data_IF_760031793340
#
_entry.id   IF_760031793340
#
_cell.length_a   1.000
_cell.length_b   1.000
_cell.length_c   1.000
_cell.angle_alpha   90.00
_cell.angle_beta   90.00
_cell.angle_gamma   90.00
#
_symmetry.space_group_name_H-M   'P 1'
#
loop_
_entity.id
_entity.type
_entity.pdbx_description
1 polymer ?
#
# COMPACT_ATOMS: atom_id res chain seq x y z
N UNK A 1 64.13 -7.17 37.48
CA UNK A 1 62.69 -6.65 37.56
C UNK A 1 63.05 -5.78 35.78
N UNK A 2 62.42 -6.70 34.69
CA UNK A 2 62.51 -6.57 33.21
C UNK A 2 61.54 -5.53 33.14
N UNK A 3 61.97 -4.29 32.34
CA UNK A 3 62.45 -3.07 32.17
C UNK A 3 61.62 -3.03 30.76
N UNK A 4 60.06 -3.69 30.93
CA UNK A 4 59.56 -4.06 29.49
C UNK A 4 59.24 -2.42 28.38
N UNK A 5 59.76 -2.62 27.14
CA UNK A 5 60.25 -1.52 26.15
C UNK A 5 59.81 -1.09 26.07
N UNK A 6 58.47 0.13 26.13
CA UNK A 6 57.90 0.72 26.05
C UNK A 6 57.88 1.20 24.43
N UNK A 7 58.43 0.91 23.50
CA UNK A 7 58.40 0.52 22.08
C UNK A 7 58.12 -0.39 21.49
N UNK A 8 57.85 -1.69 22.00
CA UNK A 8 57.33 -2.46 21.49
C UNK A 8 56.08 -3.07 21.65
N UNK A 9 55.60 -2.51 22.92
CA UNK A 9 53.90 -2.44 23.09
C UNK A 9 53.28 -0.82 22.52
N UNK A 10 54.05 0.16 21.84
CA UNK A 10 53.19 1.20 21.29
C UNK A 10 53.35 0.34 19.33
N UNK A 11 53.94 -0.41 19.52
CA UNK A 11 54.00 -1.16 17.97
C UNK A 11 52.93 -1.63 17.68
N UNK A 12 52.59 -2.76 19.05
CA UNK A 12 51.89 -3.66 19.04
C UNK A 12 50.03 -2.96 19.08
N UNK A 13 50.41 -2.22 19.41
CA UNK A 13 48.56 -0.98 19.54
C UNK A 13 48.70 -0.69 17.98
N UNK A 14 49.77 -0.16 17.38
CA UNK A 14 49.59 0.81 15.92
C UNK A 14 49.17 -0.28 15.04
N UNK A 15 49.30 -1.69 14.95
CA UNK A 15 49.03 -2.68 14.26
C UNK A 15 47.62 -2.83 14.85
N UNK A 16 47.11 -3.20 15.61
CA UNK A 16 45.49 -3.82 15.85
C UNK A 16 44.36 -2.44 15.60
N UNK A 17 45.11 -1.00 15.98
CA UNK A 17 44.16 0.20 15.84
C UNK A 17 43.46 0.32 13.96
N UNK A 18 44.16 -0.15 13.37
CA UNK A 18 43.87 -0.38 11.78
C UNK A 18 42.52 -1.69 11.63
N UNK A 19 42.75 -3.08 12.57
CA UNK A 19 42.26 -4.08 12.04
C UNK A 19 40.86 -3.80 13.04
N UNK A 20 40.65 -3.06 13.88
CA UNK A 20 39.59 -2.35 14.69
C UNK A 20 38.52 -1.58 13.70
N UNK A 21 39.35 -0.88 12.96
CA UNK A 21 38.64 0.10 12.46
C UNK A 21 37.83 -0.45 11.21
N UNK A 22 38.57 -1.54 10.25
CA UNK A 22 38.50 -2.53 9.24
C UNK A 22 37.03 -3.34 9.69
N UNK A 23 37.09 -3.54 10.87
CA UNK A 23 36.16 -4.45 11.48
C UNK A 23 34.92 -3.81 11.69
N UNK A 24 34.78 -2.60 12.24
CA UNK A 24 33.80 -1.69 12.25
C UNK A 24 32.86 -1.08 10.97
N UNK A 25 33.87 -1.10 9.84
CA UNK A 25 33.38 -0.82 8.79
C UNK A 25 32.87 -1.83 8.18
N UNK A 26 33.02 -2.89 8.61
CA UNK A 26 32.68 -4.36 7.82
C UNK A 26 31.31 -4.49 8.54
N UNK A 27 30.87 -4.03 9.25
CA UNK A 27 30.15 -4.75 10.36
C UNK A 27 29.03 -3.70 10.20
N UNK A 28 29.63 -2.30 9.76
CA UNK A 28 28.10 -0.91 9.19
C UNK A 28 27.79 -1.30 7.64
N UNK A 29 28.63 -2.18 6.97
CA UNK A 29 28.41 -2.58 5.43
C UNK A 29 27.49 -3.72 5.45
N UNK A 30 27.93 -4.59 6.59
CA UNK A 30 27.01 -6.04 6.84
C UNK A 30 25.73 -5.41 6.87
N UNK A 31 25.75 -4.61 8.31
CA UNK A 31 23.99 -4.16 8.41
C UNK A 31 23.30 -3.61 7.55
N UNK A 32 23.95 -2.31 6.73
CA UNK A 32 23.72 -2.00 5.26
C UNK A 32 22.90 -3.02 4.18
N UNK A 33 23.88 -3.90 3.86
CA UNK A 33 23.03 -4.68 2.89
C UNK A 33 21.72 -5.60 3.62
N UNK A 34 22.07 -5.96 4.76
CA UNK A 34 21.05 -6.71 5.32
C UNK A 34 19.55 -6.12 5.90
N UNK A 35 20.03 -4.81 5.84
CA UNK A 35 18.73 -3.82 5.65
C UNK A 35 18.05 -4.02 4.45
N UNK A 36 19.07 -3.70 3.34
CA UNK A 36 18.80 -3.62 2.13
C UNK A 36 18.38 -4.69 1.27
N UNK A 37 18.64 -5.94 1.91
CA UNK A 37 17.59 -7.55 1.63
C UNK A 37 16.81 -7.42 2.26
N UNK A 38 16.48 -6.85 3.61
CA UNK A 38 15.33 -7.18 4.32
C UNK A 38 13.95 -6.45 3.69
N UNK A 39 14.10 -5.03 2.73
CA UNK A 39 13.51 -3.88 2.43
C UNK A 39 13.06 -4.76 1.01
N UNK A 40 13.93 -5.36 0.46
CA UNK A 40 13.86 -5.45 -1.17
C UNK A 40 12.68 -6.78 -1.13
N UNK A 41 13.07 -7.75 0.35
CA UNK A 41 12.32 -9.11 0.55
C UNK A 41 10.56 -8.41 0.91
N UNK A 42 11.07 -7.63 1.78
CA UNK A 42 9.27 -6.96 2.17
C UNK A 42 8.48 -6.28 0.52
N UNK A 43 9.37 -5.53 -0.04
CA UNK A 43 8.41 -4.93 -1.16
C UNK A 43 7.93 -6.19 -2.41
N UNK A 44 8.95 -7.49 -1.96
CA UNK A 44 8.78 -8.16 -3.06
C UNK A 44 7.16 -9.40 -2.68
N UNK A 45 7.33 -9.24 -1.12
CA UNK A 45 5.98 -10.06 -0.57
C UNK A 45 4.63 -9.36 -0.92
N UNK A 46 4.64 -7.77 -0.66
CA UNK A 46 4.25 -6.62 -1.39
C UNK A 46 3.35 -7.68 -2.83
N UNK A 47 4.44 -7.18 -3.63
CA UNK A 47 3.83 -7.31 -4.79
C UNK A 47 3.40 -9.09 -5.41
N UNK A 48 3.68 -9.76 -4.63
CA UNK A 48 2.94 -11.02 -4.91
C UNK A 48 1.64 -10.92 -4.16
N UNK A 49 1.32 -10.42 -2.86
CA UNK A 49 0.14 -10.16 -2.65
C UNK A 49 -1.19 -9.20 -4.01
N UNK A 50 -0.46 -8.22 -4.50
CA UNK A 50 -0.67 -7.61 -5.79
C UNK A 50 -1.00 -8.73 -6.90
N UNK A 51 -0.41 -9.49 -7.18
CA UNK A 51 -0.37 -10.54 -7.75
C UNK A 51 -1.45 -11.41 -7.92
N UNK A 52 -1.56 -12.01 -6.54
CA UNK A 52 -2.93 -12.78 -6.00
C UNK A 52 -4.17 -12.41 -5.92
N UNK A 53 -3.89 -10.99 -5.38
CA UNK A 53 -5.34 -10.44 -5.64
C UNK A 53 -6.01 -10.19 -7.04
N UNK A 54 -5.00 -9.81 -8.27
CA UNK A 54 -5.22 -9.76 -9.72
C UNK A 54 -5.78 -10.86 -9.91
N UNK A 55 -4.99 -12.07 -9.87
CA UNK A 55 -5.43 -13.86 -10.13
C UNK A 55 -6.49 -13.95 -9.66
N UNK A 56 -7.05 -13.92 -8.60
CA UNK A 56 -8.83 -14.18 -7.78
C UNK A 56 -9.43 -13.23 -8.30
N UNK A 57 -8.90 -12.21 -8.57
CA UNK A 57 -9.82 -10.82 -8.83
C UNK A 57 -10.33 -11.21 -10.55
N UNK A 58 -9.30 -12.06 -11.76
CA UNK A 58 -9.44 -12.41 -12.68
C UNK A 58 -10.26 -13.81 -12.82
N UNK A 59 -9.97 -14.65 -11.86
CA UNK A 59 -11.03 -15.80 -11.51
C UNK A 59 -12.10 -15.48 -12.01
N UNK A 60 -12.42 -14.71 -10.73
CA UNK A 60 -13.90 -14.78 -10.68
C UNK A 60 -14.76 -13.80 -11.36
N UNK A 61 -14.01 -12.83 -11.89
CA UNK A 61 -14.24 -12.31 -13.55
C UNK A 61 -14.74 -12.91 -14.26
N UNK A 62 -13.91 -14.09 -14.60
CA UNK A 62 -14.26 -15.35 -15.45
C UNK A 62 -15.39 -15.98 -15.39
N UNK A 63 -15.92 -16.53 -14.26
CA UNK A 63 -17.04 -17.24 -13.74
C UNK A 63 -18.64 -15.97 -13.46
N UNK A 64 -18.03 -15.02 -14.19
CA UNK A 64 -18.96 -13.60 -13.77
C UNK A 64 -19.49 -13.41 -13.09
N UNK A 65 -18.68 -13.43 -12.25
CA UNK A 65 -18.76 -12.59 -10.60
C UNK A 65 -18.34 -11.41 -10.72
N UNK A 66 -19.03 -10.16 -10.61
CA UNK A 66 -18.48 -8.76 -10.62
C UNK A 66 -18.63 -8.22 -8.79
N UNK A 67 -17.69 -7.27 -8.93
CA UNK A 67 -17.95 -6.16 -7.71
C UNK A 67 -18.78 -5.03 -7.96
N UNK A 68 -19.12 -4.86 -9.05
CA UNK A 68 -20.47 -4.41 -9.56
C UNK A 68 -21.84 -5.34 -9.12
N UNK A 69 -21.68 -6.13 -8.93
CA UNK A 69 -22.86 -7.14 -8.76
C UNK A 69 -23.27 -7.22 -7.28
N UNK A 70 -21.83 -7.32 -6.38
CA UNK A 70 -21.63 -7.44 -5.10
C UNK A 70 -22.60 -5.68 -4.32
N UNK A 71 -22.09 -5.20 -5.16
CA UNK A 71 -22.32 -3.46 -5.01
C UNK A 71 -23.89 -3.08 -4.48
N UNK A 72 -24.58 -3.45 -6.25
CA UNK A 72 -25.95 -3.44 -6.28
C UNK A 72 -26.83 -4.36 -5.61
N UNK A 73 -26.53 -5.12 -5.55
CA UNK A 73 -26.99 -6.44 -4.33
C UNK A 73 -27.11 -5.95 -3.17
N UNK A 74 -26.23 -5.66 -2.29
CA UNK A 74 -26.49 -4.87 -1.11
C UNK A 74 -26.82 -3.25 -0.99
N UNK A 75 -27.39 -2.79 -2.32
CA UNK A 75 -27.96 -1.44 -2.27
C UNK A 75 -27.12 -0.39 -1.76
N UNK A 76 -25.93 -0.65 -2.23
CA UNK A 76 -25.15 0.33 -2.17
C UNK A 76 -25.02 1.02 -3.63
N UNK A 77 -25.15 2.44 -3.60
CA UNK A 77 -25.45 3.42 -4.88
C UNK A 77 -24.51 4.49 -4.77
N UNK A 78 -23.89 5.09 -4.03
CA UNK A 78 -23.04 6.19 -4.03
C UNK A 78 -21.62 5.91 -3.86
N UNK A 79 -20.44 5.48 -4.69
CA UNK A 79 -19.72 5.05 -4.47
C UNK A 79 -18.11 5.95 -4.67
N UNK A 80 -17.12 5.85 -3.57
CA UNK A 80 -16.17 6.44 -4.26
C UNK A 80 -14.85 5.23 -4.11
N UNK A 81 -14.25 5.78 -4.22
CA UNK A 81 -12.77 4.76 -4.25
C UNK A 81 -11.46 5.57 -3.98
N UNK A 82 -10.70 4.97 -3.38
CA UNK A 82 -9.18 5.31 -2.66
C UNK A 82 -8.22 4.53 -3.13
N UNK A 83 -7.06 5.29 -3.58
CA UNK A 83 -6.43 4.99 -5.03
C UNK A 83 -6.54 4.94 -5.56
N UNK A 84 -5.88 5.59 -6.89
CA UNK A 84 -5.78 5.85 -8.14
C UNK A 84 -4.74 5.18 -8.72
N UNK A 85 -4.08 3.80 -8.22
CA UNK A 85 -3.43 3.15 -8.82
C UNK A 85 -4.12 2.16 -10.21
N UNK A 86 -3.13 1.33 -10.60
CA UNK A 86 -3.57 0.19 -11.42
C UNK A 86 -4.93 -0.48 -10.85
N UNK A 87 -4.87 -0.67 -9.65
CA UNK A 87 -6.36 -1.43 -9.30
C UNK A 87 -7.38 -0.35 -9.40
N UNK A 88 -7.52 0.17 -8.56
CA UNK A 88 -8.21 1.76 -8.45
C UNK A 88 -8.90 2.22 -10.04
N UNK A 89 -8.22 2.32 -10.96
CA UNK A 89 -8.60 2.05 -12.74
C UNK A 89 -9.39 1.60 -12.95
N UNK A 90 -8.91 -0.37 -12.59
CA UNK A 90 -9.26 -1.46 -12.99
C UNK A 90 -10.56 -1.42 -12.31
N UNK A 91 -11.12 -0.91 -11.14
CA UNK A 91 -12.37 -0.91 -9.95
C UNK A 91 -13.43 -0.50 -10.58
N UNK A 92 -12.46 0.97 -11.14
CA UNK A 92 -13.64 2.29 -11.53
C UNK A 92 -14.21 1.70 -13.14
N UNK A 93 -13.27 1.07 -13.67
CA UNK A 93 -13.65 0.79 -15.37
C UNK A 93 -14.69 -0.51 -15.14
N UNK A 94 -14.67 -1.42 -14.39
CA UNK A 94 -15.95 -2.32 -13.53
C UNK A 94 -17.19 -1.64 -12.73
N UNK A 95 -16.88 -0.83 -12.06
CA UNK A 95 -18.23 -0.19 -11.87
C UNK A 95 -19.12 -0.01 -12.55
N UNK A 96 -18.31 1.28 -13.97
CA UNK A 96 -19.00 2.36 -14.53
C UNK A 96 -19.89 1.52 -15.45
N UNK A 97 -19.83 0.14 -15.94
CA UNK A 97 -20.64 -0.96 -16.22
C UNK A 97 -22.13 -0.87 -15.99
N UNK A 98 -21.98 -0.92 -14.83
CA UNK A 98 -23.25 -0.68 -14.11
C UNK A 98 -23.63 0.50 -13.70
N UNK A 99 -25.07 0.97 -14.68
CA UNK A 99 -25.70 2.20 -14.58
C UNK A 99 -26.26 2.42 -13.50
N UNK A 100 -26.63 1.60 -12.36
CA UNK A 100 -27.02 1.79 -10.79
C UNK A 100 -26.08 1.88 -9.98
N UNK A 101 -24.82 2.23 -10.37
CA UNK A 101 -23.65 2.69 -9.49
C UNK A 101 -23.15 4.04 -9.45
N UNK A 102 -23.33 5.22 -8.87
CA UNK A 102 -23.35 6.25 -8.93
C UNK A 102 -21.70 6.66 -8.31
N UNK A 103 -20.45 6.67 -9.36
CA UNK A 103 -18.99 6.79 -8.73
C UNK A 103 -19.19 8.50 -8.48
N UNK A 104 -19.12 8.92 -7.16
CA UNK A 104 -18.98 10.12 -6.93
C UNK A 104 -17.72 10.98 -6.49
N UNK A 105 -17.12 9.87 -6.02
CA UNK A 105 -15.55 10.25 -5.48
C UNK A 105 -14.38 9.00 -6.14
N UNK A 106 -12.98 9.84 -6.29
CA UNK A 106 -11.72 8.82 -5.85
C UNK A 106 -11.13 10.15 -5.50
N UNK A 107 -10.14 8.85 -4.54
CA UNK A 107 -9.56 9.79 -3.35
C UNK A 107 -8.09 8.96 -3.93
N UNK A 108 -7.21 10.04 -3.96
CA UNK A 108 -5.76 10.07 -4.22
C UNK A 108 -4.86 10.78 -3.74
N UNK A 109 -3.90 10.56 -3.40
CA UNK A 109 -2.53 11.52 -2.74
C UNK A 109 -1.97 12.17 -4.37
N UNK A 110 -2.14 11.93 -5.79
CA UNK A 110 -1.69 12.18 -6.93
C UNK A 110 -3.26 13.45 -7.30
N UNK A 111 -2.18 14.63 -7.96
CA UNK A 111 -3.09 15.03 -8.72
C UNK A 111 -3.53 14.72 -9.94
N UNK A 112 -4.84 13.68 -9.74
CA UNK A 112 -5.39 13.47 -10.73
C UNK A 112 -6.39 14.55 -11.81
N UNK A 113 -6.86 14.37 -12.82
CA UNK A 113 -7.15 14.84 -13.81
C UNK A 113 -8.64 14.50 -13.93
N UNK A 114 -9.80 15.45 -13.98
CA UNK A 114 -10.99 15.32 -13.57
C UNK A 114 -11.76 14.29 -14.72
N UNK A 115 -11.75 13.29 -14.24
CA UNK A 115 -12.27 11.87 -14.73
C UNK A 115 -13.11 11.93 -15.87
N UNK A 116 -14.51 12.92 -15.53
CA UNK A 116 -15.86 13.35 -15.63
C UNK A 116 -16.24 14.40 -14.76
N UNK A 117 -17.67 14.93 -15.49
CA UNK A 117 -18.13 15.65 -14.58
C UNK A 117 -18.92 15.42 -13.32
N UNK A 118 -19.44 14.40 -13.47
CA UNK A 118 -20.05 13.67 -12.50
C UNK A 118 -19.20 12.52 -10.73
N UNK A 119 -18.01 12.40 -11.36
CA UNK A 119 -16.92 11.85 -10.16
C UNK A 119 -15.68 13.21 -9.84
N UNK A 120 -15.58 13.70 -8.87
CA UNK A 120 -14.48 14.49 -8.02
C UNK A 120 -13.44 13.45 -7.57
N UNK A 121 -12.51 14.48 -7.97
CA UNK A 121 -11.23 13.56 -7.77
C UNK A 121 -10.62 14.76 -6.09
N UNK A 122 -10.54 13.67 -5.17
CA UNK A 122 -10.05 14.62 -3.93
C UNK A 122 -8.85 14.08 -3.52
N UNK A 123 -8.14 14.72 -2.83
CA UNK A 123 -6.87 14.22 -2.32
C UNK A 123 -7.05 13.67 -0.80
N UNK A 124 -8.02 13.63 0.37
CA UNK A 124 -8.41 12.85 1.20
C UNK A 124 -9.46 12.90 1.48
N UNK A 125 -10.15 11.62 2.13
CA UNK A 125 -11.43 10.95 1.73
C UNK A 125 -12.39 11.96 3.04
N UNK A 126 -11.67 12.61 4.20
CA UNK A 126 -12.23 13.82 5.17
C UNK A 126 -12.44 14.84 3.96
N UNK A 127 -12.37 15.24 2.78
CA UNK A 127 -12.87 16.23 2.05
C UNK A 127 -14.32 15.56 1.15
N UNK A 128 -14.45 14.42 1.64
CA UNK A 128 -15.78 14.01 0.53
C UNK A 128 -17.06 14.62 1.82
N UNK A 129 -17.39 15.31 0.70
CA UNK A 129 -18.88 16.14 1.18
C UNK A 129 -20.22 16.00 0.96
N UNK A 130 -20.57 14.92 0.24
CA UNK A 130 -21.46 13.94 0.03
C UNK A 130 -21.84 13.09 0.89
N UNK A 131 -22.89 12.37 0.87
CA UNK A 131 -23.25 10.88 1.34
C UNK A 131 -22.67 9.89 0.17
N UNK A 132 -21.94 9.04 1.02
CA UNK A 132 -20.99 7.73 0.36
C UNK A 132 -21.41 6.26 1.20
N UNK A 133 -22.10 5.64 0.28
CA UNK A 133 -22.65 4.63 0.84
C UNK A 133 -21.86 3.58 1.19
N UNK A 134 -20.73 3.52 0.17
CA UNK A 134 -19.19 2.90 0.26
C UNK A 134 -18.16 3.16 -0.19
N UNK A 135 -16.93 3.31 0.83
CA UNK A 135 -15.43 3.56 0.18
C UNK A 135 -14.43 2.33 -0.08
N UNK A 136 -14.66 2.46 -1.68
CA UNK A 136 -14.08 0.82 -1.64
C UNK A 136 -11.62 1.80 -0.97
N UNK A 137 -11.24 0.65 -0.14
CA UNK A 137 -9.83 1.20 -0.42
C UNK A 137 -9.07 0.05 -1.25
N UNK A 138 -8.35 0.63 -2.76
CA UNK A 138 -7.29 -0.25 -3.34
C UNK A 138 -6.05 -0.77 -2.84
N UNK A 139 -5.31 0.03 -2.17
CA UNK A 139 -4.27 -0.23 -1.60
C UNK A 139 -4.43 -1.08 0.07
N UNK A 140 -4.64 -1.95 -0.27
CA UNK A 140 -5.42 -3.32 0.70
C UNK A 140 -4.27 -3.59 1.54
N UNK A 141 -2.93 -3.34 1.41
CA UNK A 141 -2.07 -3.67 2.40
C UNK A 141 -1.70 -3.10 3.28
N UNK A 142 -1.93 -2.00 3.03
CA UNK A 142 -2.14 -0.70 3.88
C UNK A 142 -3.75 -0.11 4.26
N UNK A 143 -4.49 -1.21 4.97
CA UNK A 143 -6.09 -0.75 4.40
C UNK A 143 -6.46 -0.46 5.85
N UNK A 144 -5.98 -0.91 7.23
CA UNK A 144 -6.29 -0.56 8.34
C UNK A 144 -6.35 0.91 8.49
N UNK A 145 -4.56 1.24 8.35
CA UNK A 145 -3.96 2.53 8.29
C UNK A 145 -4.68 2.96 7.78
N UNK A 146 -4.94 3.53 6.44
CA UNK A 146 -5.61 4.22 5.79
C UNK A 146 -7.21 4.60 6.07
N UNK A 147 -8.00 2.88 6.78
CA UNK A 147 -9.26 3.47 7.05
C UNK A 147 -9.71 3.81 8.70
N UNK A 148 -8.15 3.74 9.43
CA UNK A 148 -7.90 4.15 10.84
C UNK A 148 -7.90 6.07 10.63
N UNK A 149 -7.27 6.65 9.28
CA UNK A 149 -7.38 7.83 9.10
C UNK A 149 -8.28 8.53 8.80
N UNK A 150 -9.34 7.90 8.34
CA UNK A 150 -10.70 8.18 7.83
C UNK A 150 -11.61 8.55 9.13
N UNK A 151 -11.85 10.35 8.94
CA UNK A 151 -13.13 10.09 10.32
C UNK A 151 -13.82 11.26 9.62
N UNK A 152 -14.47 10.38 8.35
CA UNK A 152 -16.07 11.43 7.77
C UNK A 152 -17.12 10.94 8.15
N UNK A 153 -18.34 11.11 8.39
CA UNK A 153 -19.37 10.72 8.99
C UNK A 153 -20.18 10.22 7.86
N UNK A 154 -19.71 11.20 6.63
CA UNK A 154 -20.17 10.93 5.73
C UNK A 154 -20.41 9.52 4.77
N UNK A 155 -19.56 9.02 5.60
CA UNK A 155 -19.06 7.56 4.67
C UNK A 155 -19.67 6.46 5.45
N UNK A 156 -20.66 5.32 4.68
CA UNK A 156 -21.69 4.82 5.66
C UNK A 156 -20.34 3.71 6.01
N UNK A 157 -19.86 2.85 4.90
CA UNK A 157 -19.12 1.77 5.06
C UNK A 157 -17.37 2.02 4.28
N UNK A 158 -16.63 1.02 4.29
CA UNK A 158 -15.69 1.37 4.20
C UNK A 158 -14.73 -0.37 4.25
N UNK A 159 -14.58 -0.67 2.93
CA UNK A 159 -14.25 -2.16 2.31
C UNK A 159 -12.76 -1.77 1.85
N UNK A 160 -12.13 -3.12 2.24
CA UNK A 160 -10.80 -3.16 0.91
C UNK A 160 -11.21 -3.62 -0.29
N UNK A 161 -10.69 -3.58 -1.27
CA UNK A 161 -10.63 -4.80 -2.62
C UNK A 161 -10.44 -5.49 -2.41
N UNK A 162 -9.10 -5.98 -1.39
CA UNK A 162 -9.53 -7.72 -1.24
C UNK A 162 -10.28 -8.25 -0.68
N UNK A 163 -11.35 -7.79 0.79
CA UNK A 163 -12.57 -8.15 0.67
C UNK A 163 -13.29 -8.33 0.24
N UNK A 164 -13.45 -7.41 -0.66
CA UNK A 164 -14.46 -7.28 -1.83
C UNK A 164 -14.11 -8.21 -3.21
N UNK A 165 -13.32 -8.94 -3.32
CA UNK A 165 -12.54 -9.58 -4.44
C UNK A 165 -13.03 -11.22 -3.61
N UNK A 166 -12.76 -11.31 -2.45
CA UNK A 166 -12.55 -12.71 -1.61
C UNK A 166 -14.29 -13.25 -1.30
N UNK A 167 -15.41 -12.27 -1.30
CA UNK A 167 -16.23 -12.01 -0.66
C UNK A 167 -17.27 -12.91 -2.25
N UNK A 168 -17.06 -12.59 -3.40
CA UNK A 168 -17.62 -13.14 -4.15
C UNK A 168 -18.40 -14.05 -4.24
#
# INVERSE_FOLDING_TARGET
MKVYNTRHIRRIFLCFFPVSVVFIISVVVIRKLLNYISKVNIDIEKKICYINLYNMWISQYIQQKKISDFVVKNGYKNIAIYGWGDLGKRLYDELIQNSEINLRYIVDRADIKEINSLCKCVKNANDINEKIDLLIITPFIEFDTIKDSINNDKIMQIFSLEDLVYEM
#
